data_IF_638334865650
#
_entry.id   IF_638334865650
#
_cell.length_a   1.000
_cell.length_b   1.000
_cell.length_c   1.000
_cell.angle_alpha   90.00
_cell.angle_beta   90.00
_cell.angle_gamma   90.00
#
_symmetry.space_group_name_H-M   'P 1'
#
loop_
_entity.id
_entity.type
_entity.pdbx_description
1 polymer ?
#
# COMPACT_ATOMS: atom_id res chain seq x y z
N UNK A 1 -26.23 -27.18 51.59
CA UNK A 1 -26.70 -26.04 50.64
C UNK A 1 -25.57 -24.84 50.97
N UNK A 2 -25.10 -24.69 51.78
CA UNK A 2 -23.56 -23.55 51.64
C UNK A 2 -22.54 -23.62 50.86
N UNK A 3 -22.28 -24.97 49.94
CA UNK A 3 -21.71 -25.55 49.14
C UNK A 3 -22.17 -25.08 47.74
N UNK A 4 -23.58 -25.31 47.83
CA UNK A 4 -23.84 -24.61 46.78
C UNK A 4 -24.52 -23.70 46.52
N UNK A 5 -24.71 -22.61 47.20
CA UNK A 5 -25.02 -21.18 47.31
C UNK A 5 -23.23 -20.70 46.57
N UNK A 6 -22.36 -20.67 47.75
CA UNK A 6 -20.94 -20.88 47.03
C UNK A 6 -20.23 -21.14 45.28
N UNK A 7 -21.24 -22.17 44.90
CA UNK A 7 -20.73 -22.46 43.77
C UNK A 7 -21.63 -21.84 42.69
N UNK A 8 -22.10 -21.89 43.27
CA UNK A 8 -23.35 -20.70 42.34
C UNK A 8 -23.05 -19.38 42.03
N UNK A 9 -22.57 -18.79 43.53
CA UNK A 9 -22.22 -17.18 43.48
C UNK A 9 -21.09 -17.32 42.78
N UNK A 10 -20.16 -17.93 42.82
CA UNK A 10 -18.58 -18.20 42.25
C UNK A 10 -18.68 -17.97 40.70
N UNK A 11 -19.43 -18.69 40.12
CA UNK A 11 -20.43 -18.77 38.06
C UNK A 11 -20.80 -17.20 38.21
N UNK A 12 -21.65 -17.15 39.17
CA UNK A 12 -22.49 -16.24 38.72
C UNK A 12 -21.03 -14.84 38.60
N UNK A 13 -19.96 -14.45 39.39
CA UNK A 13 -19.12 -13.40 39.45
C UNK A 13 -18.32 -13.86 38.29
N UNK A 14 -17.79 -14.93 37.92
CA UNK A 14 -16.74 -15.14 36.90
C UNK A 14 -18.16 -14.72 35.71
N UNK A 15 -19.21 -15.13 35.08
CA UNK A 15 -19.92 -14.81 34.17
C UNK A 15 -20.10 -13.08 34.07
N UNK A 16 -19.96 -12.35 35.17
CA UNK A 16 -19.97 -11.18 35.08
C UNK A 16 -18.49 -10.44 34.68
N UNK A 17 -17.52 -10.71 34.81
CA UNK A 17 -16.40 -10.77 34.89
C UNK A 17 -16.09 -11.06 33.25
N UNK A 18 -16.13 -11.99 32.67
CA UNK A 18 -16.38 -12.36 31.71
C UNK A 18 -16.56 -11.15 30.52
N UNK A 19 -18.27 -11.01 31.20
CA UNK A 19 -18.71 -10.16 30.07
C UNK A 19 -18.53 -8.69 30.32
N UNK A 20 -18.05 -8.29 31.55
CA UNK A 20 -17.18 -6.93 31.58
C UNK A 20 -15.91 -6.55 31.09
N UNK A 21 -15.48 -7.56 30.84
CA UNK A 21 -14.32 -7.80 30.11
C UNK A 21 -14.65 -7.49 28.22
N UNK A 22 -15.39 -8.68 27.96
CA UNK A 22 -16.00 -9.21 26.45
C UNK A 22 -16.35 -6.91 26.05
N UNK A 23 -17.20 -6.80 27.00
CA UNK A 23 -17.75 -5.19 26.60
C UNK A 23 -16.84 -4.35 26.67
N UNK A 24 -15.73 -4.77 27.33
CA UNK A 24 -14.98 -3.41 27.56
C UNK A 24 -13.94 -3.46 26.55
N UNK A 25 -13.28 -4.94 25.71
CA UNK A 25 -12.68 -4.99 24.95
C UNK A 25 -13.32 -4.33 23.85
N UNK A 26 -14.53 -4.87 23.18
CA UNK A 26 -14.86 -4.43 22.37
C UNK A 26 -15.02 -2.80 21.55
N UNK A 27 -15.43 -2.19 23.28
CA UNK A 27 -15.39 -0.67 23.14
C UNK A 27 -13.82 -0.45 22.38
N UNK A 28 -12.57 -1.24 23.02
CA UNK A 28 -11.55 -0.55 23.22
C UNK A 28 -10.98 -1.31 21.49
N UNK A 29 -12.22 -1.95 20.34
CA UNK A 29 -12.10 -2.45 19.19
C UNK A 29 -10.92 -3.55 19.13
N UNK A 30 -10.73 -4.05 20.07
CA UNK A 30 -9.76 -4.98 20.19
C UNK A 30 -10.21 -6.76 20.39
N UNK A 31 -9.68 -7.06 19.77
CA UNK A 31 -10.71 -9.22 19.98
C UNK A 31 -9.87 -9.67 20.78
N UNK A 32 -10.57 -10.12 22.03
CA UNK A 32 -9.91 -11.13 23.21
C UNK A 32 -10.93 -12.22 22.99
N UNK A 33 -10.02 -13.26 23.55
CA UNK A 33 -10.16 -14.20 24.00
C UNK A 33 -11.79 -14.52 24.79
N UNK A 34 -12.53 -13.55 25.57
CA UNK A 34 -13.79 -14.05 26.00
C UNK A 34 -14.29 -13.46 25.18
N UNK A 35 -14.75 -12.92 23.85
CA UNK A 35 -15.23 -12.60 22.85
C UNK A 35 -15.04 -13.82 21.96
N UNK A 36 -13.87 -14.51 21.15
CA UNK A 36 -13.71 -15.39 20.39
C UNK A 36 -12.12 -16.16 21.05
N UNK A 37 -12.15 -17.73 20.97
CA UNK A 37 -11.06 -18.03 21.12
C UNK A 37 -10.27 -18.13 19.88
N UNK A 38 -8.79 -18.25 20.11
CA UNK A 38 -8.13 -18.74 18.59
C UNK A 38 -8.50 -19.31 17.75
N UNK A 39 -8.57 -20.55 18.13
CA UNK A 39 -9.63 -21.88 17.57
C UNK A 39 -10.47 -21.30 17.08
N UNK A 40 -11.54 -21.12 18.01
CA UNK A 40 -13.11 -20.68 17.44
C UNK A 40 -12.76 -19.56 15.75
N UNK A 41 -12.21 -18.68 15.83
CA UNK A 41 -12.19 -17.83 14.72
C UNK A 41 -10.76 -18.40 13.73
N UNK A 42 -10.15 -19.15 13.99
CA UNK A 42 -9.92 -19.89 12.78
C UNK A 42 -10.98 -20.99 11.77
N UNK A 43 -11.14 -21.66 12.77
CA UNK A 43 -12.46 -22.35 12.08
C UNK A 43 -13.95 -21.51 11.66
N UNK A 44 -14.01 -20.62 12.12
CA UNK A 44 -15.16 -19.54 11.58
C UNK A 44 -14.31 -18.83 10.28
N UNK A 45 -13.15 -18.64 9.74
CA UNK A 45 -12.40 -18.15 9.07
C UNK A 45 -12.57 -19.27 7.26
N UNK A 46 -12.18 -19.99 8.06
CA UNK A 46 -12.37 -21.03 7.53
C UNK A 46 -13.44 -21.56 6.52
N UNK A 47 -14.37 -21.46 7.28
CA UNK A 47 -15.85 -21.80 6.57
C UNK A 47 -16.14 -20.50 5.84
N UNK A 48 -15.38 -19.23 6.21
CA UNK A 48 -15.47 -18.38 4.99
C UNK A 48 -15.07 -18.13 4.08
N UNK A 49 -13.34 -18.76 3.91
CA UNK A 49 -12.67 -19.04 3.09
C UNK A 49 -13.27 -20.27 2.11
N UNK A 50 -13.79 -21.23 2.55
CA UNK A 50 -15.08 -22.27 2.02
C UNK A 50 -16.07 -21.46 1.21
N UNK A 51 -16.73 -20.51 1.67
CA UNK A 51 -17.84 -19.70 1.15
C UNK A 51 -17.97 -18.53 -0.18
N UNK A 52 -16.53 -18.00 -0.19
CA UNK A 52 -15.89 -16.88 -1.01
C UNK A 52 -15.60 -17.31 -2.06
N UNK A 53 -16.10 -16.77 -3.04
CA UNK A 53 -16.17 -16.57 -4.72
C UNK A 53 -16.83 -15.47 -5.36
N UNK A 54 -16.54 -14.55 -5.16
CA UNK A 54 -14.92 -13.97 -5.83
C UNK A 54 -14.41 -13.49 -4.92
N UNK A 55 -14.69 -13.47 -3.57
CA UNK A 55 -14.01 -12.85 -2.65
C UNK A 55 -12.56 -13.42 -1.49
N UNK A 56 -11.80 -13.52 -1.32
CA UNK A 56 -10.75 -14.78 -0.28
C UNK A 56 -10.41 -13.71 0.80
N UNK A 57 -9.60 -14.23 1.84
CA UNK A 57 -9.69 -13.88 2.80
C UNK A 57 -7.88 -13.27 2.51
N UNK A 58 -7.65 -12.51 3.30
CA UNK A 58 -6.38 -11.78 3.05
C UNK A 58 -5.11 -12.45 3.53
N UNK A 59 -5.35 -13.68 4.55
CA UNK A 59 -4.04 -14.76 4.45
C UNK A 59 -5.12 -16.00 4.43
N UNK A 60 -4.40 -16.97 4.64
CA UNK A 60 -4.53 -18.26 4.80
C UNK A 60 -4.93 -18.23 6.03
N UNK A 61 -6.41 -19.00 6.67
CA UNK A 61 -6.54 -19.15 8.16
C UNK A 61 -5.89 -20.85 8.97
N UNK A 62 -4.92 -20.31 9.41
CA UNK A 62 -3.71 -21.37 10.02
C UNK A 62 -3.74 -20.61 11.18
N UNK A 63 -3.78 -21.55 12.22
CA UNK A 63 -3.49 -21.23 13.71
C UNK A 63 -2.12 -19.57 13.68
N UNK A 64 -1.37 -20.02 12.67
CA UNK A 64 -0.16 -18.78 12.85
C UNK A 64 -0.61 -17.48 12.14
N UNK A 65 -1.80 -17.38 11.44
CA UNK A 65 -2.69 -15.91 10.88
C UNK A 65 -3.06 -15.63 12.02
N UNK A 66 -3.20 -16.55 12.59
CA UNK A 66 -4.11 -15.74 14.07
C UNK A 66 -4.22 -14.37 14.25
N UNK A 67 -3.42 -14.48 14.83
CA UNK A 67 -2.82 -13.13 16.03
C UNK A 67 -2.46 -11.82 14.68
N UNK A 68 -2.55 -11.85 13.28
CA UNK A 68 -2.66 -11.03 12.05
C UNK A 68 -4.13 -10.75 11.69
N UNK A 69 -4.66 -11.70 12.04
CA UNK A 69 -6.70 -11.67 12.16
C UNK A 69 -6.83 -11.10 12.90
N UNK A 70 -6.59 -11.03 14.14
CA UNK A 70 -7.12 -10.48 15.38
C UNK A 70 -6.66 -8.93 15.48
N UNK A 71 -5.53 -8.62 14.67
CA UNK A 71 -5.40 -6.41 14.18
C UNK A 71 -6.36 -6.26 13.59
N UNK A 72 -6.66 -6.84 12.11
CA UNK A 72 -7.21 -6.77 11.08
C UNK A 72 -9.13 -6.50 11.01
N UNK A 73 -9.65 -7.36 12.34
CA UNK A 73 -10.77 -7.86 12.18
C UNK A 73 -11.34 -6.27 13.65
N UNK A 74 -12.42 -5.59 12.60
CA UNK A 74 -13.37 -4.88 13.65
C UNK A 74 -14.10 -5.32 14.43
N UNK A 75 -14.25 -5.23 15.98
CA UNK A 75 -15.34 -5.61 16.74
C UNK A 75 -16.19 -4.15 17.00
N UNK A 76 -17.50 -4.82 16.57
CA UNK A 76 -18.83 -4.11 17.51
C UNK A 76 -19.89 -4.52 18.37
N UNK A 77 -19.81 -4.50 19.62
CA UNK A 77 -20.81 -5.23 20.65
C UNK A 77 -22.72 -4.40 20.63
N UNK A 78 -23.63 -4.84 20.34
CA UNK A 78 -24.97 -4.22 19.89
C UNK A 78 -25.57 -5.33 21.09
N UNK A 79 -26.64 -4.32 22.03
CA UNK A 79 -27.43 -5.29 23.09
C UNK A 79 -28.58 -4.76 22.48
N UNK A 80 -29.55 -5.62 22.50
CA UNK A 80 -30.77 -5.63 22.24
C UNK A 80 -31.92 -6.54 23.02
N UNK A 81 -32.51 -5.37 24.74
CA UNK A 81 -33.09 -5.89 25.57
C UNK A 81 -31.76 -6.94 26.54
N UNK A 82 -31.94 -8.26 26.65
CA UNK A 82 -31.18 -9.00 27.31
C UNK A 82 -30.33 -9.81 26.40
N UNK A 83 -30.15 -9.48 25.25
CA UNK A 83 -28.87 -10.12 23.76
C UNK A 83 -28.28 -9.13 23.74
N UNK A 84 -27.29 -9.78 23.98
CA UNK A 84 -25.74 -9.12 23.56
C UNK A 84 -24.78 -9.42 22.55
N UNK A 85 -24.56 -9.20 21.10
CA UNK A 85 -24.37 -9.82 19.60
C UNK A 85 -22.87 -8.39 19.62
N UNK A 86 -22.43 -9.75 19.12
CA UNK A 86 -20.64 -8.91 18.95
C UNK A 86 -20.81 -9.52 17.29
N UNK A 87 -20.57 -8.57 16.79
CA UNK A 87 -20.31 -8.37 14.75
C UNK A 87 -18.92 -7.97 15.04
N UNK A 88 -18.38 -9.36 14.34
CA UNK A 88 -17.17 -9.23 13.86
C UNK A 88 -16.88 -8.91 12.31
N UNK A 89 -15.86 -7.88 11.87
CA UNK A 89 -15.65 -7.28 10.64
C UNK A 89 -14.70 -7.51 9.70
N UNK A 90 -14.91 -8.79 8.51
CA UNK A 90 -13.74 -9.66 8.60
C UNK A 90 -13.43 -8.72 7.08
N UNK A 91 -12.38 -8.57 7.03
CA UNK A 91 -11.76 -7.45 5.47
C UNK A 91 -11.40 -8.78 4.70
N UNK A 92 -12.24 -8.62 3.46
CA UNK A 92 -11.85 -9.82 2.53
C UNK A 92 -11.33 -9.06 1.38
N UNK A 93 -10.68 -9.82 0.15
CA UNK A 93 -10.08 -9.25 -1.03
C UNK A 93 -10.44 -9.64 -1.82
N UNK A 94 -10.72 -8.57 -2.86
CA UNK A 94 -11.18 -9.49 -4.03
C UNK A 94 -9.82 -9.93 -5.20
N UNK A 95 -10.45 -11.18 -5.26
CA UNK A 95 -8.93 -12.16 -6.47
C UNK A 95 -8.83 -11.73 -7.54
N UNK A 96 -10.40 -10.94 -8.19
CA UNK A 96 -10.13 -10.11 -9.03
C UNK A 96 -8.31 -9.24 -9.66
N UNK A 97 -8.16 -9.67 -10.15
CA UNK A 97 -6.74 -8.53 -10.68
C UNK A 97 -7.06 -7.18 -10.89
N UNK A 98 -7.52 -5.98 -9.93
CA UNK A 98 -7.45 -5.05 -9.82
C UNK A 98 -5.95 -4.63 -11.01
N UNK A 99 -6.14 -4.51 -12.56
CA UNK A 99 -5.65 -3.33 -12.77
C UNK A 99 -6.25 -1.94 -12.54
N UNK A 100 -5.37 -1.13 -11.98
CA UNK A 100 -5.30 0.11 -11.55
C UNK A 100 -5.47 0.96 -12.88
N UNK A 101 -7.17 1.60 -13.43
CA UNK A 101 -6.76 2.23 -14.17
C UNK A 101 -6.71 4.16 -13.79
N UNK A 102 -6.12 4.98 -15.16
CA UNK A 102 -5.79 6.29 -14.55
C UNK A 102 -7.01 6.84 -15.73
N UNK A 103 -8.50 7.27 -15.31
CA UNK A 103 -9.04 8.28 -16.21
C UNK A 103 -9.01 9.24 -16.30
N UNK A 104 -8.97 9.58 -17.17
CA UNK A 104 -8.75 11.36 -17.93
C UNK A 104 -9.89 11.77 -18.49
N UNK A 105 -10.87 12.35 -17.49
CA UNK A 105 -11.93 12.91 -18.08
C UNK A 105 -11.29 14.47 -17.79
N UNK A 106 -11.97 15.34 -19.37
CA UNK A 106 -11.63 16.89 -19.21
C UNK A 106 -11.87 17.77 -17.77
N UNK A 107 -12.39 17.08 -16.62
CA UNK A 107 -12.90 17.69 -15.38
C UNK A 107 -12.89 17.57 -14.72
N UNK A 108 -12.28 16.23 -14.06
CA UNK A 108 -11.41 15.60 -12.95
C UNK A 108 -10.68 14.09 -13.46
N UNK A 109 -9.68 14.37 -12.64
CA UNK A 109 -8.75 13.05 -12.44
C UNK A 109 -9.64 11.90 -11.69
N UNK A 110 -9.82 11.45 -12.05
CA UNK A 110 -9.94 9.94 -10.72
C UNK A 110 -9.38 8.77 -10.85
N UNK A 111 -8.86 8.37 -9.28
CA UNK A 111 -7.96 7.35 -9.46
C UNK A 111 -8.55 6.26 -8.98
N UNK A 112 -9.77 5.39 -9.72
CA UNK A 112 -10.07 3.95 -9.72
C UNK A 112 -9.21 2.34 -9.57
N UNK A 113 -9.56 1.92 -8.14
CA UNK A 113 -8.80 0.70 -8.02
C UNK A 113 -9.69 -0.47 -8.42
N UNK A 114 -10.97 -0.21 -9.35
CA UNK A 114 -11.77 -1.04 -10.15
C UNK A 114 -11.54 -0.94 -11.59
N UNK A 115 -11.77 -2.14 -12.01
CA UNK A 115 -11.05 -2.72 -13.15
C UNK A 115 -13.00 -1.63 -14.21
N UNK A 116 -12.64 -0.88 -15.03
CA UNK A 116 -14.05 -0.27 -15.12
C UNK A 116 -14.06 -0.88 -16.59
N UNK A 117 -15.55 -1.29 -16.77
CA UNK A 117 -15.87 -1.94 -17.99
C UNK A 117 -16.22 -1.12 -19.63
N UNK A 118 -15.73 -1.68 -20.49
CA UNK A 118 -15.69 -0.79 -21.70
C UNK A 118 -17.04 -0.85 -21.98
N UNK A 119 -18.22 0.07 -22.19
CA UNK A 119 -19.31 0.06 -22.29
C UNK A 119 -19.66 0.35 -23.83
N UNK A 120 -18.36 1.18 -24.52
CA UNK A 120 -18.63 1.42 -25.58
C UNK A 120 -16.95 1.71 -25.89
N UNK A 121 -16.74 1.64 -27.53
CA UNK A 121 -15.41 1.80 -27.98
C UNK A 121 -14.86 3.11 -27.51
N UNK A 122 -13.99 2.82 -26.59
CA UNK A 122 -12.85 3.88 -25.83
C UNK A 122 -14.41 4.76 -24.78
N UNK A 123 -15.31 4.47 -24.16
CA UNK A 123 -16.23 4.54 -23.34
C UNK A 123 -15.96 3.48 -21.79
N UNK A 124 -15.93 4.19 -20.90
CA UNK A 124 -16.05 3.13 -19.76
C UNK A 124 -16.70 3.07 -18.64
N UNK A 125 -17.47 2.27 -18.40
CA UNK A 125 -18.09 2.83 -16.89
C UNK A 125 -17.28 1.73 -15.85
N UNK A 126 -17.22 2.97 -14.85
CA UNK A 126 -16.55 2.34 -13.70
C UNK A 126 -17.74 2.27 -12.33
N UNK A 127 -17.76 1.34 -11.07
CA UNK A 127 -18.57 0.85 -10.66
C UNK A 127 -18.74 2.12 -9.24
N UNK A 128 -17.00 2.13 -9.02
CA UNK A 128 -16.59 2.54 -7.69
C UNK A 128 -15.84 3.78 -8.35
N UNK A 129 -15.97 5.43 -8.25
CA UNK A 129 -15.49 6.49 -8.38
C UNK A 129 -14.29 6.67 -6.87
N UNK A 130 -13.41 6.66 -6.72
CA UNK A 130 -12.50 7.04 -5.87
C UNK A 130 -12.78 8.24 -5.69
N UNK A 131 -12.01 8.73 -4.61
CA UNK A 131 -11.89 10.11 -4.22
C UNK A 131 -11.64 11.24 -5.15
N UNK A 132 -12.43 12.31 -5.41
CA UNK A 132 -12.49 13.01 -7.22
C UNK A 132 -11.41 13.64 -6.27
N UNK A 133 -9.52 14.14 -6.69
CA UNK A 133 -8.86 14.84 -6.63
C UNK A 133 -8.76 16.26 -6.81
N UNK A 134 -9.76 17.12 -6.22
CA UNK A 134 -9.67 18.42 -6.60
C UNK A 134 -9.01 19.28 -6.75
N UNK A 135 -7.98 18.93 -6.25
CA UNK A 135 -6.39 20.27 -5.92
C UNK A 135 -5.56 19.15 -6.69
N UNK A 136 -5.24 19.76 -8.13
CA UNK A 136 -4.04 18.96 -8.52
C UNK A 136 -3.21 18.85 -7.78
N UNK A 137 -2.08 17.43 -7.21
CA UNK A 137 -1.08 17.54 -6.43
C UNK A 137 -0.22 17.43 -7.86
N UNK A 138 1.29 17.73 -7.26
CA UNK A 138 2.20 17.73 -8.67
C UNK A 138 2.43 16.27 -9.08
N UNK A 139 2.38 14.83 -8.28
CA UNK A 139 2.67 14.31 -8.93
C UNK A 139 0.93 13.66 -9.95
N UNK A 140 -0.30 14.20 -9.39
CA UNK A 140 -1.09 14.00 -10.58
C UNK A 140 -1.18 15.43 -11.68
N UNK A 141 -0.49 16.58 -11.57
CA UNK A 141 0.57 17.31 -12.96
C UNK A 141 1.93 16.02 -13.66
N UNK A 142 2.24 15.39 -13.15
CA UNK A 142 3.37 14.84 -13.74
C UNK A 142 2.87 13.43 -14.57
N UNK A 143 1.74 13.15 -14.03
CA UNK A 143 1.09 11.90 -14.65
C UNK A 143 0.40 12.49 -15.90
N UNK A 144 0.00 13.61 -15.60
CA UNK A 144 -1.24 13.58 -16.46
C UNK A 144 -0.51 14.71 -17.79
N UNK A 145 0.74 15.07 -17.75
CA UNK A 145 1.37 15.58 -18.67
C UNK A 145 0.90 17.12 -19.30
N UNK A 146 0.25 17.36 -17.88
CA UNK A 146 -0.42 19.38 -17.94
C UNK A 146 0.58 19.93 -16.93
N UNK A 147 1.25 21.22 -17.98
CA UNK A 147 1.78 22.33 -17.63
C UNK A 147 1.05 22.93 -16.95
N UNK A 148 0.99 22.83 -15.48
CA UNK A 148 0.26 24.12 -14.79
C UNK A 148 2.25 24.53 -13.84
N UNK A 149 1.91 25.87 -13.56
CA UNK A 149 3.08 26.42 -13.09
C UNK A 149 3.26 26.14 -11.31
N UNK A 150 3.03 25.29 -10.74
CA UNK A 150 2.28 24.64 -9.74
C UNK A 150 3.50 23.52 -9.34
N UNK A 151 4.28 22.83 -10.49
CA UNK A 151 4.97 21.87 -9.94
C UNK A 151 6.06 21.99 -10.93
N UNK A 152 7.51 22.55 -10.26
CA UNK A 152 8.82 22.37 -10.13
C UNK A 152 9.68 20.63 -11.16
N UNK A 153 9.73 21.04 -12.60
CA UNK A 153 10.20 19.01 -12.08
C UNK A 153 11.73 19.75 -12.71
N UNK A 154 12.51 19.31 -11.62
CA UNK A 154 14.24 19.18 -11.45
C UNK A 154 14.90 17.97 -12.25
N UNK A 155 15.58 18.07 -13.47
CA UNK A 155 16.32 17.15 -14.05
C UNK A 155 17.37 16.81 -13.27
N UNK A 156 17.84 15.70 -13.02
CA UNK A 156 19.00 15.23 -12.87
C UNK A 156 19.50 14.20 -13.67
N UNK A 157 20.96 13.95 -13.62
CA UNK A 157 21.82 13.18 -14.14
C UNK A 157 22.31 12.05 -13.04
N UNK A 158 21.86 10.92 -13.64
CA UNK A 158 22.73 10.16 -13.04
C UNK A 158 24.10 9.52 -13.63
N UNK A 159 24.99 9.33 -13.00
CA UNK A 159 26.27 8.64 -13.08
C UNK A 159 26.22 7.75 -12.83
N UNK A 160 25.69 6.95 -11.87
CA UNK A 160 25.87 5.27 -11.38
C UNK A 160 24.71 5.12 -11.51
N UNK A 161 24.84 3.15 -11.52
CA UNK A 161 24.02 2.71 -10.99
C UNK A 161 23.22 2.82 -9.48
N UNK A 162 22.00 2.82 -9.94
CA UNK A 162 20.81 3.31 -8.58
C UNK A 162 19.91 2.16 -8.42
N UNK A 163 19.66 2.01 -6.68
CA UNK A 163 19.24 0.23 -6.89
C UNK A 163 18.39 0.79 -5.61
N UNK A 164 16.89 0.79 -5.09
CA UNK A 164 16.24 0.64 -4.11
C UNK A 164 15.41 -0.34 -4.38
N UNK A 165 15.54 -1.25 -2.97
CA UNK A 165 14.36 -2.01 -2.83
C UNK A 165 12.88 -1.53 -2.16
N UNK A 166 12.01 -1.87 -2.87
CA UNK A 166 10.79 -1.15 -3.31
C UNK A 166 9.61 -1.94 -2.04
N UNK A 167 9.93 -3.56 -1.86
CA UNK A 167 9.62 -4.65 -1.40
C UNK A 167 10.23 -5.84 -1.12
N UNK A 168 10.27 -6.76 -0.34
CA UNK A 168 10.72 -7.89 0.21
C UNK A 168 11.80 -8.47 -1.31
N UNK A 169 10.60 -8.57 -1.98
CA UNK A 169 11.24 -9.39 -3.39
C UNK A 169 11.01 -8.30 -4.65
N UNK A 170 10.94 -7.14 -4.47
CA UNK A 170 10.78 -6.27 -5.55
C UNK A 170 11.92 -4.61 -5.23
N UNK A 171 12.85 -4.63 -6.62
CA UNK A 171 13.55 -3.93 -6.82
C UNK A 171 12.91 -2.27 -7.80
N UNK A 172 13.63 -1.45 -7.25
CA UNK A 172 13.45 -0.61 -8.56
C UNK A 172 14.85 -0.41 -8.89
N UNK A 173 15.32 -0.39 -10.23
CA UNK A 173 16.73 -0.14 -10.51
C UNK A 173 16.88 1.08 -11.90
N UNK A 174 17.73 1.63 -11.74
CA UNK A 174 18.00 2.86 -12.80
C UNK A 174 19.54 2.85 -13.35
N UNK A 175 19.92 2.50 -14.20
CA UNK A 175 21.00 2.22 -15.44
C UNK A 175 21.38 3.59 -15.76
N UNK A 176 21.79 4.22 -15.90
CA UNK A 176 22.75 5.52 -16.76
C UNK A 176 22.88 5.35 -18.40
N UNK A 177 23.41 3.93 -18.06
CA UNK A 177 24.16 2.96 -19.64
C UNK A 177 24.04 1.77 -19.53
N UNK A 178 23.54 1.50 -21.11
CA UNK A 178 23.56 0.38 -20.95
C UNK A 178 24.18 -0.81 -20.13
N UNK A 179 24.09 -1.68 -19.39
CA UNK A 179 24.85 -2.97 -18.77
C UNK A 179 24.19 -4.15 -18.79
N UNK A 180 24.81 -5.05 -19.16
CA UNK A 180 24.43 -6.41 -19.14
C UNK A 180 24.23 -7.23 -17.68
N UNK A 181 22.86 -6.96 -17.18
CA UNK A 181 22.36 -8.11 -16.21
C UNK A 181 22.62 -9.98 -16.62
N UNK A 182 23.02 -10.48 -15.61
CA UNK A 182 22.88 -11.85 -15.19
C UNK A 182 21.96 -12.63 -14.04
N UNK A 183 21.25 -12.80 -14.83
CA UNK A 183 20.00 -13.60 -13.66
C UNK A 183 20.31 -15.53 -14.17
N UNK A 184 20.76 -15.72 -12.29
CA UNK A 184 21.39 -16.84 -12.09
C UNK A 184 20.38 -17.37 -11.46
N UNK A 185 19.84 -18.59 -12.16
CA UNK A 185 18.72 -19.36 -11.41
C UNK A 185 19.03 -20.91 -11.29
N UNK A 186 19.24 -21.33 -10.19
CA UNK A 186 19.25 -23.07 -10.21
C UNK A 186 20.94 -23.22 -11.24
N UNK A 187 20.63 -23.95 -11.61
CA UNK A 187 21.73 -24.18 -12.89
C UNK A 187 21.83 -23.31 -14.69
N UNK A 188 21.27 -22.53 -14.74
CA UNK A 188 20.84 -21.64 -15.62
C UNK A 188 20.88 -20.01 -15.37
N UNK A 189 21.43 -19.85 -16.53
CA UNK A 189 22.19 -18.15 -16.35
C UNK A 189 21.28 -17.19 -17.23
N UNK A 190 21.00 -16.44 -17.11
CA UNK A 190 20.12 -15.61 -18.40
C UNK A 190 20.36 -14.62 -18.39
N UNK A 191 21.17 -13.80 -19.64
CA UNK A 191 21.62 -12.29 -19.88
C UNK A 191 20.73 -11.64 -20.53
N UNK A 192 20.65 -10.34 -20.13
CA UNK A 192 19.51 -9.24 -20.46
C UNK A 192 20.47 -7.81 -20.34
N UNK A 193 20.53 -7.16 -21.42
CA UNK A 193 20.49 -5.40 -21.33
C UNK A 193 19.48 -4.74 -20.70
N UNK A 194 19.98 -3.99 -19.63
CA UNK A 194 19.21 -3.24 -18.51
C UNK A 194 19.90 -1.80 -18.97
N UNK A 195 18.96 -0.91 -19.50
CA UNK A 195 18.92 0.54 -20.11
C UNK A 195 17.77 1.80 -19.30
N UNK A 196 18.10 2.57 -18.92
CA UNK A 196 17.04 3.27 -18.41
C UNK A 196 16.34 2.64 -16.83
N UNK A 197 14.95 2.85 -16.49
CA UNK A 197 14.56 2.35 -14.82
C UNK A 197 13.56 0.88 -15.41
N UNK A 198 13.83 0.50 -14.44
CA UNK A 198 13.28 -1.15 -14.48
C UNK A 198 12.86 -1.01 -12.93
N UNK A 199 11.52 -1.94 -12.68
CA UNK A 199 11.15 -2.70 -11.65
C UNK A 199 11.46 -3.80 -11.36
N UNK A 200 11.97 -4.65 -11.13
CA UNK A 200 12.45 -6.08 -11.23
C UNK A 200 12.14 -6.43 -10.31
N UNK A 201 11.25 -8.15 -10.20
CA UNK A 201 10.99 -9.07 -9.11
C UNK A 201 11.45 -10.26 -9.45
N UNK A 202 12.17 -11.01 -8.52
CA UNK A 202 13.11 -11.96 -8.84
C UNK A 202 12.16 -13.28 -8.14
N UNK A 203 12.65 -14.76 -8.59
CA UNK A 203 11.86 -15.57 -8.12
C UNK A 203 13.11 -16.12 -6.80
N UNK A 204 12.82 -16.59 -5.41
CA UNK A 204 13.51 -17.15 -4.38
C UNK A 204 14.94 -17.90 -4.75
N UNK A 205 14.60 -18.42 -5.89
CA UNK A 205 15.44 -19.32 -6.28
C UNK A 205 16.78 -18.55 -7.51
N UNK A 206 16.43 -16.99 -7.58
CA UNK A 206 17.15 -16.52 -8.74
C UNK A 206 18.10 -15.43 -7.94
N UNK A 207 19.18 -14.79 -8.86
CA UNK A 207 19.79 -14.20 -8.16
C UNK A 207 20.20 -13.00 -9.66
N UNK A 208 20.22 -11.75 -9.05
CA UNK A 208 20.87 -10.87 -10.16
C UNK A 208 21.92 -10.20 -10.11
N UNK A 209 22.67 -10.52 -10.97
CA UNK A 209 24.06 -9.98 -11.24
C UNK A 209 24.29 -8.76 -11.89
N UNK A 210 24.23 -7.42 -11.36
CA UNK A 210 24.32 -6.02 -12.13
C UNK A 210 25.12 -5.60 -12.13
N UNK A 211 26.17 -5.42 -12.90
CA UNK A 211 27.41 -4.94 -12.77
C UNK A 211 28.09 -5.01 -10.93
N UNK A 212 28.24 -4.64 -10.22
CA UNK A 212 28.78 -4.62 -9.03
C UNK A 212 27.84 -5.27 -7.95
N UNK A 213 26.65 -5.09 -7.91
CA UNK A 213 26.08 -5.80 -7.44
C UNK A 213 25.11 -6.88 -7.51
N UNK A 214 24.41 -7.51 -6.36
CA UNK A 214 23.93 -8.77 -6.36
C UNK A 214 22.47 -8.83 -5.66
N UNK A 215 21.73 -9.08 -6.25
CA UNK A 215 20.30 -8.90 -5.66
C UNK A 215 19.64 -10.21 -5.50
N UNK A 216 19.22 -10.89 -4.29
CA UNK A 216 18.52 -12.12 -3.69
C UNK A 216 16.91 -11.53 -3.38
N UNK A 217 16.62 -12.75 -3.53
CA UNK A 217 15.17 -13.09 -2.67
C UNK A 217 14.86 -13.59 -1.70
N UNK A 218 14.33 -13.50 -0.79
CA UNK A 218 14.12 -14.70 0.21
C UNK A 218 12.74 -15.38 -0.36
N UNK A 219 11.89 -14.98 -1.27
CA UNK A 219 10.53 -15.06 -1.35
C UNK A 219 10.06 -16.03 -2.44
N UNK A 220 8.98 -16.85 -2.11
CA UNK A 220 8.68 -18.02 -2.67
C UNK A 220 7.88 -18.22 -3.85
N UNK A 221 7.46 -16.99 -4.02
CA UNK A 221 6.93 -16.46 -4.94
C UNK A 221 7.02 -16.09 -6.70
N UNK A 222 6.39 -16.81 -8.00
CA UNK A 222 7.30 -16.13 -9.16
C UNK A 222 6.31 -15.67 -9.82
N UNK A 223 7.11 -13.99 -10.20
CA UNK A 223 5.89 -13.77 -11.51
C UNK A 223 7.47 -12.28 -11.51
N UNK A 224 8.09 -12.48 -12.94
CA UNK A 224 8.51 -11.63 -13.65
C UNK A 224 7.92 -10.87 -14.84
N UNK A 225 7.21 -9.59 -14.13
CA UNK A 225 6.52 -8.72 -14.61
C UNK A 225 7.83 -7.49 -15.42
N UNK A 226 8.12 -7.70 -16.23
CA UNK A 226 9.31 -6.74 -16.92
C UNK A 226 8.49 -5.87 -17.93
N UNK A 227 7.76 -4.79 -16.45
CA UNK A 227 7.35 -3.57 -16.77
C UNK A 227 8.72 -2.47 -17.18
N UNK A 228 9.15 -2.35 -18.11
CA UNK A 228 9.68 -1.37 -18.46
C UNK A 228 8.75 -0.09 -18.39
N UNK A 229 9.18 0.92 -17.64
CA UNK A 229 8.55 2.28 -17.81
C UNK A 229 8.40 2.77 -19.15
N UNK A 230 6.87 3.06 -19.76
CA UNK A 230 7.18 3.77 -20.83
C UNK A 230 8.50 5.06 -20.69
N UNK A 231 9.14 4.75 -21.91
CA UNK A 231 10.00 5.90 -22.11
C UNK A 231 9.18 7.54 -22.70
N UNK A 232 9.28 7.98 -21.62
CA UNK A 232 8.51 9.13 -22.12
C UNK A 232 9.38 10.38 -22.52
N UNK A 233 9.58 10.15 -24.00
CA UNK A 233 10.00 11.35 -24.65
C UNK A 233 9.03 12.66 -24.48
N UNK A 234 9.45 13.51 -23.39
CA UNK A 234 8.27 14.45 -23.09
C UNK A 234 9.37 15.30 -24.59
N UNK A 235 8.69 16.00 -25.43
CA UNK A 235 8.99 17.28 -26.29
C UNK A 235 8.88 18.26 -25.45
N UNK A 236 9.78 18.60 -24.49
CA UNK A 236 10.29 19.91 -24.07
C UNK A 236 11.33 20.66 -24.66
N UNK A 237 10.50 21.25 -25.60
CA UNK A 237 11.36 22.44 -25.72
C UNK A 237 11.54 23.50 -24.67
N UNK A 238 12.84 23.03 -24.16
CA UNK A 238 13.37 24.26 -22.52
C UNK A 238 12.87 25.59 -23.45
N UNK A 239 12.31 26.19 -22.05
CA UNK A 239 11.36 27.87 -22.63
C UNK A 239 13.25 27.94 -22.02
N UNK A 240 13.95 28.73 -23.50
CA UNK A 240 15.31 29.01 -23.60
C UNK A 240 14.57 30.50 -22.17
N UNK A 241 15.98 29.99 -20.94
CA UNK A 241 15.70 30.74 -19.77
C UNK A 241 15.94 31.73 -19.90
N UNK A 242 15.00 33.16 -20.11
CA UNK A 242 15.46 34.53 -20.05
C UNK A 242 16.58 34.73 -18.70
N UNK A 243 17.63 34.52 -19.01
CA UNK A 243 18.82 35.10 -18.46
C UNK A 243 18.35 35.23 -16.61
N UNK A 244 17.67 33.63 -16.04
CA UNK A 244 17.99 33.93 -14.72
C UNK A 244 18.90 33.50 -14.03
N UNK A 245 20.16 33.82 -13.86
CA UNK A 245 21.31 33.22 -13.27
C UNK A 245 21.22 32.74 -11.77
N UNK A 246 20.03 31.78 -11.88
CA UNK A 246 20.31 30.53 -10.99
C UNK A 246 21.69 29.98 -11.12
N UNK A 247 22.60 29.93 -10.02
CA UNK A 247 23.61 29.04 -10.26
C UNK A 247 23.34 27.30 -10.04
N UNK A 248 22.97 26.84 -11.44
CA UNK A 248 22.46 25.60 -11.67
C UNK A 248 23.87 24.68 -10.15
N UNK A 249 23.09 24.82 -9.65
CA UNK A 249 23.78 23.65 -8.07
C UNK A 249 23.53 22.35 -8.58
N UNK A 250 24.27 21.66 -9.51
CA UNK A 250 24.32 20.16 -9.77
C UNK A 250 24.41 19.77 -8.55
N UNK A 251 22.64 19.38 -8.63
CA UNK A 251 22.21 18.44 -7.34
C UNK A 251 22.77 16.82 -7.27
N UNK A 252 23.75 16.14 -6.92
CA UNK A 252 24.56 15.10 -7.02
C UNK A 252 24.02 14.50 -6.18
N UNK A 253 23.00 13.19 -7.05
CA UNK A 253 21.73 12.04 -6.14
C UNK A 253 23.14 10.96 -5.91
N UNK A 254 24.53 11.08 -5.71
CA UNK A 254 25.76 10.60 -5.45
C UNK A 254 25.14 9.67 -4.14
N UNK A 255 24.91 10.73 -3.11
CA UNK A 255 24.89 10.70 -1.67
C UNK A 255 23.26 10.29 -1.73
N UNK A 256 22.42 10.74 -2.58
CA UNK A 256 20.98 10.33 -1.71
C UNK A 256 20.67 8.73 -1.59
N UNK A 257 20.14 8.58 -0.66
CA UNK A 257 19.82 7.42 0.16
C UNK A 257 18.59 7.43 -0.22
N UNK A 258 17.65 6.89 -1.36
CA UNK A 258 16.49 6.91 -1.42
C UNK A 258 15.02 6.72 -0.29
N UNK A 259 15.73 6.02 0.51
CA UNK A 259 14.57 6.10 2.07
C UNK A 259 14.61 7.39 2.52
N UNK A 260 15.86 8.69 2.48
CA UNK A 260 15.93 9.84 3.08
C UNK A 260 14.84 10.86 1.73
N UNK A 261 14.49 10.14 0.95
CA UNK A 261 13.36 11.54 0.28
C UNK A 261 12.19 11.51 0.80
N UNK A 262 11.59 12.09 1.77
CA UNK A 262 11.13 12.94 2.61
C UNK A 262 12.09 13.81 3.18
N UNK A 263 13.29 13.56 3.95
CA UNK A 263 14.38 14.58 4.27
C UNK A 263 14.93 15.35 2.78
N UNK A 264 15.15 14.98 1.83
CA UNK A 264 15.53 15.25 0.74
C UNK A 264 14.61 16.30 0.31
N UNK A 265 12.92 16.10 -0.01
CA UNK A 265 12.08 16.93 -0.03
C UNK A 265 12.48 18.19 1.04
N UNK A 266 12.75 18.26 2.45
CA UNK A 266 12.69 19.03 3.62
C UNK A 266 14.01 19.92 3.10
N UNK A 267 15.27 19.25 2.72
CA UNK A 267 16.21 19.76 2.11
C UNK A 267 16.19 20.86 1.17
N UNK A 268 15.13 20.82 -0.22
CA UNK A 268 14.71 21.04 -1.12
C UNK A 268 13.57 22.25 -0.63
N UNK A 269 12.97 22.28 -0.11
CA UNK A 269 12.17 23.29 0.51
C UNK A 269 12.97 24.12 1.44
N UNK A 270 14.01 24.03 2.17
CA UNK A 270 15.45 24.81 2.83
C UNK A 270 16.13 25.58 1.58
N UNK A 271 16.80 24.84 0.74
CA UNK A 271 17.23 25.41 -0.44
C UNK A 271 16.14 26.24 -1.48
N UNK A 272 14.91 25.91 -1.51
CA UNK A 272 14.07 27.01 -2.40
C UNK A 272 14.03 27.79 -1.53
N UNK A 273 13.90 28.22 -0.11
CA UNK A 273 13.60 29.39 1.13
C UNK A 273 14.93 30.57 0.67
N UNK A 274 16.29 29.70 0.56
CA UNK A 274 17.42 30.40 0.78
C UNK A 274 17.65 31.11 -0.55
N UNK A 275 17.41 30.45 -1.98
CA UNK A 275 17.79 30.99 -3.44
C UNK A 275 16.40 31.95 -3.84
N UNK A 276 15.34 32.28 -3.31
CA UNK A 276 14.01 33.33 -3.32
C UNK A 276 14.09 34.28 -2.20
N UNK A 277 14.11 35.54 -1.79
CA UNK A 277 14.23 36.31 -1.18
C UNK A 277 12.82 36.76 -1.06
N UNK A 278 12.30 37.45 -2.03
CA UNK A 278 11.43 38.39 -2.51
C UNK A 278 10.07 38.17 -3.26
N UNK A 279 9.17 36.50 -3.19
CA UNK A 279 8.15 36.71 -3.94
C UNK A 279 7.66 35.57 -2.55
N UNK A 280 6.40 36.07 -2.11
CA UNK A 280 5.14 35.77 -1.76
C UNK A 280 4.62 34.44 -2.45
N UNK A 281 5.96 32.70 -2.38
CA UNK A 281 4.91 31.48 -2.42
C UNK A 281 4.84 30.77 -1.73
N UNK A 282 3.80 30.25 -1.17
CA UNK A 282 3.76 29.01 -1.00
C UNK A 282 3.87 27.71 -0.69
N UNK A 283 5.08 27.33 0.06
CA UNK A 283 5.85 25.79 -0.42
C UNK A 283 4.66 24.62 0.37
N UNK A 284 4.43 23.52 -0.81
CA UNK A 284 2.97 22.87 0.04
C UNK A 284 4.10 21.76 -0.16
N UNK A 285 4.30 20.92 1.50
CA UNK A 285 4.93 20.00 1.58
C UNK A 285 4.00 18.44 2.37
N UNK A 286 3.33 18.01 2.10
CA UNK A 286 2.71 16.84 2.69
C UNK A 286 3.84 16.24 3.74
N UNK A 287 2.98 16.85 5.04
CA UNK A 287 3.63 15.78 6.35
C UNK A 287 2.86 14.86 6.00
N UNK A 288 3.51 13.53 5.84
CA UNK A 288 3.28 12.29 5.66
C UNK A 288 3.42 11.80 7.14
N UNK A 289 2.55 11.78 7.98
CA UNK A 289 2.29 11.43 9.34
C UNK A 289 0.96 10.77 9.30
N UNK A 290 0.71 9.57 8.81
CA UNK A 290 -0.11 8.45 9.42
C UNK A 290 0.58 7.27 8.95
N UNK A 291 0.15 5.69 9.65
CA UNK A 291 0.56 4.49 9.24
C UNK A 291 0.32 3.79 7.55
N UNK A 292 0.38 3.12 7.12
CA UNK A 292 -0.06 2.12 5.71
C UNK A 292 -1.55 1.79 6.18
N UNK A 293 -2.70 2.01 6.24
CA UNK A 293 -3.88 1.85 6.38
C UNK A 293 -5.18 1.63 6.02
N UNK A 294 -4.43 2.59 4.59
CA UNK A 294 -5.57 2.20 3.69
C UNK A 294 -5.67 1.61 1.92
N UNK A 295 -4.88 0.57 2.41
CA UNK A 295 -4.53 -0.18 0.81
C UNK A 295 -5.95 -1.30 0.77
N UNK A 296 -6.79 -1.36 1.59
CA UNK A 296 -7.71 -2.47 1.18
C UNK A 296 -9.14 -2.19 1.36
N UNK A 297 -9.62 -2.18 -0.47
CA UNK A 297 -10.58 -2.70 -0.81
C UNK A 297 -11.27 -3.67 -0.24
N UNK A 298 -11.92 -3.24 1.01
CA UNK A 298 -12.17 -4.78 1.47
C UNK A 298 -14.11 -4.82 1.58
N UNK A 299 -14.67 -5.76 1.25
CA UNK A 299 -15.80 -6.48 1.21
C UNK A 299 -15.77 -7.12 2.48
N UNK A 300 -16.76 -6.43 3.61
CA UNK A 300 -16.60 -6.71 4.80
C UNK A 300 -17.85 -7.80 4.75
N UNK A 301 -17.20 -9.24 5.57
CA UNK A 301 -17.83 -10.25 5.92
C UNK A 301 -18.62 -10.29 7.28
N UNK A 302 -19.58 -10.06 7.99
CA UNK A 302 -20.51 -9.85 8.73
C UNK A 302 -20.55 -11.45 9.85
N UNK A 303 -19.39 -11.56 10.97
CA UNK A 303 -19.52 -12.64 11.50
C UNK A 303 -20.17 -12.28 13.14
N UNK A 304 -21.39 -12.99 13.23
CA UNK A 304 -22.14 -12.42 14.51
C UNK A 304 -22.38 -13.47 15.13
N UNK A 305 -21.69 -13.21 16.75
CA UNK A 305 -21.54 -13.76 17.70
C UNK A 305 -22.81 -13.54 19.05
N UNK A 306 -23.49 -14.58 19.03
CA UNK A 306 -24.53 -14.30 20.10
C UNK A 306 -24.53 -14.96 21.46
N UNK A 307 -24.62 -14.11 22.39
CA UNK A 307 -24.54 -14.07 24.10
C UNK A 307 -26.51 -13.88 24.76
N UNK A 308 -26.96 -14.55 25.07
CA UNK A 308 -28.38 -14.50 26.13
C UNK A 308 -27.27 -14.10 27.41
N UNK A 309 -27.77 -13.00 27.99
CA UNK A 309 -27.53 -12.54 29.53
C UNK A 309 -28.59 -12.26 30.17
#
# INVERSE_FOLDING_TARGET
MQILISSLLNLYLHLFETLEETVTFSKLATLHPAIITPEDLEQELLKIANLSDPFSLPYTPVHLSIPVYKKLITIKAYRKGALLTFLLEVPLINNQKSKSYLLHSEQSKVLTKEQCEEIRKEEYFCREIGDVITTPTCESELISFVRNNTCVIKWFVLTQLKVQQVQSDMWLIVTPRELIGTIKCKNRDYKYPFSGTYVIQLPHICTLVLGNQIFTTNVISLTINDVKLPNVTVNITLPIQKNLKIKDAHLSLEHINLNDIDKISDQFNHLTHHLLPDQNILACVPRVKRPLEHLFNSSLLLLIIKYYI
#
